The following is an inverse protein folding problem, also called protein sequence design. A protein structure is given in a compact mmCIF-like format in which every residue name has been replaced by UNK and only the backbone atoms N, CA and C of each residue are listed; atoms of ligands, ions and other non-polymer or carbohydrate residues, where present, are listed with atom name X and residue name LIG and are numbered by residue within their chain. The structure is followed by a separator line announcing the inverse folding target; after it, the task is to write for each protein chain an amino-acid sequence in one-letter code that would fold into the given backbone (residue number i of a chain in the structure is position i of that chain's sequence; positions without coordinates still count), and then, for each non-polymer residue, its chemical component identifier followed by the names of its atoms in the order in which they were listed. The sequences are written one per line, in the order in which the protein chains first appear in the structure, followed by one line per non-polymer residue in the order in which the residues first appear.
data_IF_778477875021
#
_entry.id   IF_778477875021
#
_cell.length_a   1.000
_cell.length_b   1.000
_cell.length_c   1.000
_cell.angle_alpha   90.00
_cell.angle_beta   90.00
_cell.angle_gamma   90.00
#
_symmetry.space_group_name_H-M   'P 1'
#
loop_
_entity.id
_entity.type
_entity.pdbx_description
1 polymer ?
2 non-polymer ?
3 non-polymer ?
4 water ?
#
# COMPACT_ATOMS: atom_id res chain seq x y z
N UNK A 4 -9.80 -1.09 17.99
CA UNK A 4 -9.16 -1.38 16.69
C UNK A 4 -7.96 -0.46 16.37
N UNK A 5 -7.89 0.74 17.02
CA UNK A 5 -6.77 1.68 16.88
C UNK A 5 -5.85 1.69 18.12
N UNK A 6 -6.19 0.88 19.15
CA UNK A 6 -5.40 0.72 20.38
C UNK A 6 -4.10 -0.06 20.07
N UNK A 7 -2.94 0.48 20.49
CA UNK A 7 -1.66 -0.21 20.25
C UNK A 7 -1.21 -1.01 21.47
N UNK A 8 -0.56 -2.16 21.23
CA UNK A 8 0.01 -2.98 22.30
C UNK A 8 1.29 -2.29 22.84
N UNK A 9 2.00 -2.92 23.79
CA UNK A 9 3.21 -2.31 24.35
C UNK A 9 4.36 -2.18 23.32
N UNK A 10 4.60 -3.23 22.50
CA UNK A 10 5.63 -3.28 21.47
C UNK A 10 5.45 -2.22 20.36
N UNK A 11 4.19 -1.98 19.92
CA UNK A 11 3.88 -0.97 18.91
C UNK A 11 3.99 0.45 19.47
N UNK A 12 3.65 0.65 20.76
CA UNK A 12 3.73 1.95 21.43
C UNK A 12 5.22 2.37 21.51
N UNK A 13 6.09 1.41 21.90
CA UNK A 13 7.53 1.51 22.08
C UNK A 13 8.25 1.83 20.76
N UNK A 14 7.92 1.09 19.68
CA UNK A 14 8.48 1.25 18.34
C UNK A 14 8.15 2.63 17.77
N UNK A 15 6.89 3.09 17.97
CA UNK A 15 6.42 4.41 17.53
C UNK A 15 7.12 5.56 18.26
N UNK A 16 7.36 5.38 19.56
CA UNK A 16 8.04 6.32 20.45
C UNK A 16 9.51 6.42 20.02
N UNK A 17 10.18 5.25 19.79
CA UNK A 17 11.57 5.16 19.33
C UNK A 17 11.78 5.82 17.95
N UNK A 18 10.78 5.76 17.05
CA UNK A 18 10.83 6.39 15.72
C UNK A 18 10.79 7.91 15.82
N UNK A 19 9.84 8.45 16.62
CA UNK A 19 9.66 9.89 16.79
C UNK A 19 10.84 10.55 17.46
N UNK A 20 11.39 9.88 18.50
CA UNK A 20 12.57 10.30 19.27
C UNK A 20 13.74 10.39 18.31
N UNK A 21 13.90 9.36 17.46
CA UNK A 21 14.96 9.30 16.45
C UNK A 21 14.77 10.38 15.37
N UNK A 22 13.51 10.64 14.94
CA UNK A 22 13.15 11.67 13.95
C UNK A 22 13.40 13.09 14.51
N UNK A 23 13.19 13.28 15.82
CA UNK A 23 13.39 14.58 16.45
C UNK A 23 14.84 15.06 16.37
N UNK A 24 15.80 14.11 16.29
CA UNK A 24 17.23 14.36 16.15
C UNK A 24 17.58 14.86 14.72
N UNK A 25 16.72 14.55 13.74
CA UNK A 25 16.89 14.95 12.34
C UNK A 25 16.29 16.36 12.24
N UNK A 26 17.03 17.26 11.65
CA UNK A 26 16.51 18.60 11.51
C UNK A 26 15.93 18.82 10.14
N UNK A 27 16.25 19.97 9.58
CA UNK A 27 15.83 20.38 8.25
C UNK A 27 16.56 19.48 7.25
N UNK A 28 15.80 18.83 6.37
CA UNK A 28 16.32 17.94 5.35
C UNK A 28 16.85 18.76 4.20
N UNK A 29 18.06 18.43 3.73
CA UNK A 29 18.74 19.16 2.65
C UNK A 29 19.37 18.20 1.68
N UNK A 30 19.31 18.52 0.36
CA UNK A 30 19.81 17.69 -0.73
C UNK A 30 21.17 17.08 -0.45
N UNK A 31 22.14 17.95 -0.14
CA UNK A 31 23.53 17.59 0.10
C UNK A 31 23.78 16.67 1.28
N UNK A 32 22.76 16.46 2.14
CA UNK A 32 22.91 15.56 3.29
C UNK A 32 22.70 14.09 2.95
N UNK A 33 22.30 13.80 1.71
CA UNK A 33 21.98 12.45 1.25
C UNK A 33 23.02 11.79 0.33
N UNK A 34 23.31 10.54 0.65
CA UNK A 34 24.22 9.65 -0.06
C UNK A 34 23.39 8.43 -0.53
N UNK A 35 23.29 8.21 -1.86
CA UNK A 35 22.57 7.07 -2.44
C UNK A 35 23.29 5.73 -2.14
N UNK A 36 22.50 4.73 -1.71
CA UNK A 36 22.95 3.36 -1.41
C UNK A 36 22.54 2.47 -2.59
N UNK A 37 21.23 2.49 -2.94
CA UNK A 37 20.65 1.69 -4.03
C UNK A 37 19.29 2.26 -4.49
N UNK A 38 18.68 1.61 -5.51
CA UNK A 38 17.38 1.97 -6.08
C UNK A 38 16.33 0.97 -5.56
N UNK A 39 15.07 1.43 -5.35
CA UNK A 39 13.99 0.60 -4.78
C UNK A 39 12.74 0.36 -5.65
N UNK A 40 12.38 1.31 -6.51
CA UNK A 40 11.17 1.20 -7.33
C UNK A 40 10.90 2.41 -8.21
N UNK A 41 9.63 2.56 -8.70
CA UNK A 41 9.16 3.65 -9.60
C UNK A 41 7.65 3.57 -10.00
N UNK A 42 6.83 2.90 -9.20
CA UNK A 42 5.42 2.65 -9.49
C UNK A 42 4.40 3.79 -9.47
N UNK A 43 4.81 5.02 -9.07
CA UNK A 43 3.86 6.14 -8.98
C UNK A 43 4.35 7.50 -9.54
N UNK A 44 5.06 7.46 -10.67
CA UNK A 44 5.53 8.66 -11.35
C UNK A 44 6.84 9.25 -10.84
N UNK A 45 7.48 8.54 -9.93
CA UNK A 45 8.75 8.94 -9.34
C UNK A 45 9.73 7.78 -9.25
N UNK A 46 10.83 7.98 -8.52
CA UNK A 46 11.89 6.99 -8.35
C UNK A 46 12.22 6.92 -6.86
N UNK A 47 12.29 5.71 -6.30
CA UNK A 47 12.60 5.55 -4.89
C UNK A 47 14.01 5.01 -4.74
N UNK A 48 14.81 5.65 -3.86
CA UNK A 48 16.17 5.24 -3.56
C UNK A 48 16.36 4.96 -2.07
N UNK A 49 17.19 3.97 -1.76
CA UNK A 49 17.61 3.70 -0.39
C UNK A 49 18.79 4.69 -0.25
N UNK A 50 18.74 5.52 0.78
CA UNK A 50 19.72 6.57 0.96
C UNK A 50 20.25 6.59 2.37
N UNK A 51 21.36 7.30 2.55
CA UNK A 51 21.91 7.54 3.88
C UNK A 51 21.83 9.02 4.12
N UNK A 52 21.22 9.43 5.23
CA UNK A 52 21.19 10.82 5.65
C UNK A 52 22.46 10.97 6.49
N UNK A 53 23.53 11.51 5.86
CA UNK A 53 24.89 11.69 6.41
C UNK A 53 24.99 12.23 7.84
N UNK A 54 24.42 13.41 8.20
CA UNK A 54 24.54 13.88 9.60
C UNK A 54 23.99 12.95 10.69
N UNK A 55 22.76 12.45 10.51
CA UNK A 55 22.10 11.58 11.49
C UNK A 55 22.53 10.09 11.43
N UNK A 56 23.05 9.66 10.28
CA UNK A 56 23.45 8.28 10.08
C UNK A 56 22.26 7.36 9.77
N UNK A 57 21.04 7.93 9.71
CA UNK A 57 19.82 7.17 9.42
C UNK A 57 19.71 6.77 7.95
N UNK A 58 19.30 5.52 7.72
CA UNK A 58 18.99 4.97 6.41
C UNK A 58 17.51 5.33 6.18
N UNK A 59 17.21 5.93 5.02
CA UNK A 59 15.86 6.33 4.63
C UNK A 59 15.60 5.84 3.23
N UNK A 60 14.35 5.98 2.78
CA UNK A 60 13.86 5.76 1.43
C UNK A 60 13.52 7.16 0.97
N UNK A 61 14.03 7.54 -0.18
CA UNK A 61 13.83 8.86 -0.76
C UNK A 61 13.10 8.76 -2.12
N UNK A 62 11.85 9.28 -2.19
CA UNK A 62 11.07 9.32 -3.43
C UNK A 62 11.35 10.65 -4.12
N UNK A 63 11.86 10.58 -5.35
CA UNK A 63 12.13 11.77 -6.12
C UNK A 63 11.12 11.91 -7.23
N UNK A 64 10.35 13.00 -7.20
CA UNK A 64 9.31 13.30 -8.19
C UNK A 64 9.81 14.45 -9.06
N UNK A 65 10.27 14.15 -10.29
CA UNK A 65 10.78 15.18 -11.20
C UNK A 65 9.66 16.05 -11.79
N UNK A 66 9.60 17.30 -11.33
CA UNK A 66 8.63 18.34 -11.70
C UNK A 66 9.36 19.65 -11.92
N UNK A 67 9.03 20.34 -13.01
CA UNK A 67 9.63 21.64 -13.33
C UNK A 67 8.53 22.69 -13.14
N UNK A 68 8.46 23.26 -11.92
CA UNK A 68 7.42 24.22 -11.55
C UNK A 68 7.94 25.40 -10.76
N UNK A 69 7.37 26.59 -11.05
CA UNK A 69 7.67 27.90 -10.44
C UNK A 69 7.74 27.87 -8.89
N UNK A 70 8.71 28.59 -8.27
CA UNK A 70 8.84 28.57 -6.80
C UNK A 70 7.57 28.55 -5.94
N UNK A 71 6.54 29.31 -6.35
CA UNK A 71 5.24 29.44 -5.70
C UNK A 71 4.55 28.09 -5.48
N UNK A 72 4.49 27.25 -6.55
CA UNK A 72 3.85 25.94 -6.59
C UNK A 72 4.47 24.94 -5.60
N UNK A 73 5.79 24.68 -5.74
CA UNK A 73 6.54 23.75 -4.91
C UNK A 73 6.41 24.00 -3.41
N UNK A 74 6.42 25.28 -3.00
CA UNK A 74 6.29 25.72 -1.60
C UNK A 74 4.94 25.35 -0.99
N UNK A 75 3.86 25.35 -1.79
CA UNK A 75 2.52 24.97 -1.34
C UNK A 75 2.48 23.45 -1.09
N UNK A 76 2.99 22.65 -2.08
CA UNK A 76 3.08 21.20 -2.01
C UNK A 76 3.76 20.79 -0.70
N UNK A 77 4.96 21.35 -0.44
CA UNK A 77 5.79 21.13 0.75
C UNK A 77 5.05 21.42 2.05
N UNK A 78 4.25 22.51 2.08
CA UNK A 78 3.44 22.88 3.24
C UNK A 78 2.34 21.86 3.45
N UNK A 79 1.73 21.37 2.35
CA UNK A 79 0.68 20.36 2.36
C UNK A 79 1.24 18.98 2.74
N UNK A 80 2.48 18.65 2.34
CA UNK A 80 3.09 17.36 2.74
C UNK A 80 3.45 17.33 4.24
N UNK A 81 3.45 18.50 4.93
CA UNK A 81 3.72 18.61 6.38
C UNK A 81 2.64 17.91 7.22
N UNK A 82 1.51 17.55 6.58
CA UNK A 82 0.37 16.81 7.15
C UNK A 82 0.87 15.48 7.70
N UNK A 83 1.80 14.86 6.97
CA UNK A 83 2.45 13.57 7.26
C UNK A 83 3.22 13.48 8.57
N UNK A 84 3.60 14.62 9.19
CA UNK A 84 4.29 14.67 10.50
C UNK A 84 3.30 14.28 11.61
N UNK A 85 1.99 14.41 11.31
CA UNK A 85 0.87 14.06 12.17
C UNK A 85 0.43 12.59 12.00
N UNK A 86 0.88 11.89 10.92
CA UNK A 86 0.48 10.51 10.65
C UNK A 86 1.30 9.48 11.39
N UNK A 87 0.97 9.24 12.66
CA UNK A 87 1.69 8.32 13.53
C UNK A 87 0.89 7.06 13.84
N UNK A 88 1.23 5.99 13.11
CA UNK A 88 0.55 4.70 13.20
C UNK A 88 1.51 3.54 12.89
N UNK A 89 1.37 2.38 13.59
CA UNK A 89 2.21 1.22 13.22
C UNK A 89 1.89 0.67 11.81
N UNK A 90 0.81 1.19 11.19
CA UNK A 90 0.29 0.75 9.89
C UNK A 90 0.49 1.72 8.73
N UNK A 91 1.27 2.80 8.98
CA UNK A 91 1.60 3.85 8.03
C UNK A 91 3.08 4.03 8.08
N UNK A 92 3.72 4.12 6.89
CA UNK A 92 5.17 4.30 6.79
C UNK A 92 5.54 5.65 7.39
N UNK A 93 6.58 5.64 8.23
CA UNK A 93 7.11 6.83 8.88
C UNK A 93 7.58 7.85 7.86
N UNK A 94 7.35 9.13 8.16
CA UNK A 94 7.71 10.24 7.30
C UNK A 94 8.74 11.13 7.99
N UNK A 95 9.87 11.36 7.34
CA UNK A 95 10.92 12.23 7.87
C UNK A 95 10.80 13.68 7.43
N UNK A 96 10.29 13.91 6.24
CA UNK A 96 10.16 15.26 5.71
C UNK A 96 10.19 15.31 4.20
N UNK A 97 9.90 16.50 3.65
CA UNK A 97 9.84 16.79 2.22
C UNK A 97 10.44 18.17 1.87
N UNK A 98 11.15 18.22 0.75
CA UNK A 98 11.80 19.43 0.27
C UNK A 98 11.90 19.41 -1.26
N UNK A 99 12.31 20.54 -1.85
CA UNK A 99 12.52 20.65 -3.29
C UNK A 99 13.99 21.00 -3.49
N UNK A 100 14.58 20.47 -4.59
CA UNK A 100 15.97 20.72 -4.94
C UNK A 100 16.20 20.37 -6.39
N UNK A 101 16.90 21.25 -7.12
CA UNK A 101 17.29 21.12 -8.53
C UNK A 101 16.27 20.43 -9.50
N UNK A 102 15.03 20.90 -9.43
CA UNK A 102 13.95 20.41 -10.29
C UNK A 102 13.24 19.15 -9.84
N UNK A 103 13.32 18.80 -8.53
CA UNK A 103 12.66 17.59 -8.02
C UNK A 103 12.28 17.65 -6.55
N UNK A 104 11.06 17.18 -6.24
CA UNK A 104 10.51 17.07 -4.87
C UNK A 104 11.00 15.77 -4.24
N UNK A 105 11.47 15.83 -3.01
CA UNK A 105 11.93 14.66 -2.30
C UNK A 105 10.99 14.37 -1.13
N UNK A 106 10.54 13.12 -1.03
CA UNK A 106 9.73 12.67 0.10
C UNK A 106 10.61 11.63 0.81
N UNK A 107 10.98 11.90 2.05
CA UNK A 107 11.87 11.03 2.80
C UNK A 107 11.13 10.28 3.83
N UNK A 108 11.21 8.97 3.73
CA UNK A 108 10.47 8.10 4.61
C UNK A 108 11.30 7.04 5.27
N UNK A 109 10.63 6.28 6.14
CA UNK A 109 11.16 5.10 6.78
C UNK A 109 11.46 4.04 5.68
N UNK A 110 12.59 3.34 5.82
CA UNK A 110 13.00 2.31 4.88
C UNK A 110 12.48 0.97 5.35
N UNK A 111 11.77 0.26 4.47
CA UNK A 111 11.17 -1.04 4.77
C UNK A 111 12.00 -2.09 4.02
N UNK A 112 12.78 -2.87 4.76
CA UNK A 112 13.74 -3.83 4.19
C UNK A 112 13.15 -4.99 3.40
N UNK A 113 11.89 -5.33 3.69
CA UNK A 113 11.14 -6.34 2.94
C UNK A 113 10.66 -5.84 1.58
N UNK A 114 10.73 -4.52 1.35
CA UNK A 114 10.27 -3.88 0.13
C UNK A 114 8.74 -3.83 0.03
N UNK A 115 8.21 -3.87 -1.20
CA UNK A 115 6.75 -3.84 -1.43
C UNK A 115 6.17 -5.18 -1.82
N UNK A 116 4.85 -5.37 -1.59
CA UNK A 116 4.18 -6.64 -1.91
C UNK A 116 4.18 -7.05 -3.36
N UNK A 117 4.33 -6.10 -4.31
CA UNK A 117 4.49 -6.50 -5.71
C UNK A 117 5.82 -7.30 -5.85
N UNK A 118 6.89 -6.85 -5.16
CA UNK A 118 8.22 -7.46 -5.17
C UNK A 118 8.26 -8.75 -4.42
N UNK A 119 7.55 -8.81 -3.29
CA UNK A 119 7.46 -10.03 -2.48
C UNK A 119 6.72 -11.07 -3.30
N UNK A 120 5.63 -10.64 -4.01
CA UNK A 120 4.84 -11.53 -4.88
C UNK A 120 5.66 -12.17 -5.97
N UNK A 121 6.42 -11.35 -6.75
CA UNK A 121 7.31 -11.79 -7.83
C UNK A 121 8.27 -12.89 -7.36
N UNK A 122 8.90 -12.72 -6.17
CA UNK A 122 9.79 -13.70 -5.56
C UNK A 122 9.03 -14.95 -5.18
N UNK A 123 8.01 -14.81 -4.29
CA UNK A 123 7.15 -15.88 -3.75
C UNK A 123 6.31 -16.71 -4.76
N UNK A 124 5.86 -16.07 -5.83
CA UNK A 124 4.98 -16.73 -6.79
C UNK A 124 3.53 -16.50 -6.39
N UNK A 125 3.19 -16.86 -5.16
CA UNK A 125 1.91 -16.62 -4.52
C UNK A 125 2.09 -16.59 -3.00
N UNK A 126 1.29 -15.76 -2.33
CA UNK A 126 1.38 -15.53 -0.90
C UNK A 126 0.34 -16.40 -0.13
N UNK A 127 0.75 -17.14 0.94
CA UNK A 127 -0.23 -18.04 1.58
C UNK A 127 -1.31 -17.29 2.32
N UNK A 128 -2.50 -17.93 2.38
CA UNK A 128 -3.71 -17.40 3.01
C UNK A 128 -3.46 -16.81 4.38
N UNK A 129 -2.74 -17.55 5.28
CA UNK A 129 -2.43 -17.07 6.63
C UNK A 129 -1.61 -15.79 6.65
N UNK A 130 -0.68 -15.63 5.68
CA UNK A 130 0.13 -14.41 5.50
C UNK A 130 -0.80 -13.30 5.01
N UNK A 131 -1.75 -13.64 4.10
CA UNK A 131 -2.68 -12.65 3.59
C UNK A 131 -3.65 -12.14 4.64
N UNK A 132 -3.88 -12.94 5.67
CA UNK A 132 -4.68 -12.56 6.83
C UNK A 132 -4.06 -11.42 7.62
N UNK A 133 -2.74 -11.49 7.80
CA UNK A 133 -1.95 -10.47 8.50
C UNK A 133 -1.90 -9.18 7.67
N UNK A 134 -1.76 -9.33 6.36
CA UNK A 134 -1.77 -8.21 5.43
C UNK A 134 -3.13 -7.50 5.50
N UNK A 135 -4.23 -8.27 5.39
CA UNK A 135 -5.61 -7.77 5.46
C UNK A 135 -5.81 -6.90 6.73
N UNK A 136 -5.40 -7.42 7.93
CA UNK A 136 -5.52 -6.69 9.20
C UNK A 136 -4.83 -5.31 9.11
N UNK A 137 -3.55 -5.28 8.68
CA UNK A 137 -2.75 -4.08 8.58
C UNK A 137 -3.36 -3.05 7.61
N UNK A 138 -3.83 -3.51 6.43
CA UNK A 138 -4.49 -2.64 5.45
C UNK A 138 -5.77 -2.03 6.07
N UNK A 139 -6.64 -2.85 6.71
CA UNK A 139 -7.89 -2.38 7.33
C UNK A 139 -7.56 -1.37 8.44
N UNK A 140 -6.63 -1.69 9.34
CA UNK A 140 -6.21 -0.82 10.45
C UNK A 140 -5.55 0.47 9.98
N UNK A 141 -4.80 0.40 8.88
CA UNK A 141 -4.17 1.55 8.25
C UNK A 141 -5.20 2.50 7.67
N UNK A 142 -6.17 1.95 6.91
CA UNK A 142 -7.28 2.71 6.33
C UNK A 142 -8.18 3.30 7.43
N UNK A 143 -8.38 2.57 8.54
CA UNK A 143 -9.17 3.02 9.69
C UNK A 143 -8.45 4.22 10.34
N UNK A 144 -7.11 4.16 10.49
CA UNK A 144 -6.31 5.26 11.02
C UNK A 144 -6.43 6.52 10.20
N UNK A 145 -6.25 6.39 8.88
CA UNK A 145 -6.33 7.48 7.94
C UNK A 145 -7.68 8.16 7.98
N UNK A 146 -8.74 7.36 7.99
CA UNK A 146 -10.11 7.85 8.04
C UNK A 146 -10.45 8.45 9.43
N UNK A 147 -10.07 7.79 10.54
CA UNK A 147 -10.40 8.27 11.88
C UNK A 147 -9.68 9.51 12.37
N UNK A 148 -8.33 9.52 12.32
CA UNK A 148 -7.51 10.62 12.82
C UNK A 148 -7.26 11.76 11.82
N UNK A 149 -7.37 11.51 10.53
CA UNK A 149 -7.07 12.56 9.56
C UNK A 149 -8.13 12.80 8.51
N UNK A 150 -9.30 12.14 8.63
CA UNK A 150 -10.44 12.27 7.73
C UNK A 150 -10.07 12.21 6.23
N UNK A 151 -9.11 11.33 5.89
CA UNK A 151 -8.66 11.11 4.51
C UNK A 151 -8.64 9.62 4.16
N UNK A 152 -8.84 9.31 2.88
CA UNK A 152 -8.81 7.93 2.39
C UNK A 152 -7.47 7.67 1.67
N UNK A 153 -7.16 6.40 1.38
CA UNK A 153 -5.89 6.12 0.71
C UNK A 153 -5.88 6.65 -0.72
N UNK A 154 -6.81 6.13 -1.56
CA UNK A 154 -7.07 6.43 -2.99
C UNK A 154 -6.23 5.55 -3.92
N UNK A 155 -5.20 4.86 -3.39
CA UNK A 155 -4.29 4.06 -4.23
C UNK A 155 -3.80 2.76 -3.58
N UNK A 156 -4.70 1.95 -3.08
CA UNK A 156 -4.32 0.65 -2.52
C UNK A 156 -4.00 -0.26 -3.72
N UNK A 157 -2.86 -0.96 -3.62
CA UNK A 157 -2.34 -1.91 -4.63
C UNK A 157 -1.10 -2.58 -4.02
N UNK A 158 -0.63 -3.75 -4.56
CA UNK A 158 0.54 -4.44 -3.94
C UNK A 158 1.81 -3.61 -3.74
N UNK A 159 2.14 -2.74 -4.69
CA UNK A 159 3.33 -1.87 -4.59
C UNK A 159 3.22 -0.76 -3.53
N UNK A 160 2.02 -0.51 -2.99
CA UNK A 160 1.85 0.55 -1.98
C UNK A 160 1.75 0.01 -0.57
N UNK A 161 2.04 -1.27 -0.41
CA UNK A 161 2.04 -1.97 0.88
C UNK A 161 3.45 -2.46 1.08
N UNK A 162 4.09 -1.92 2.11
CA UNK A 162 5.49 -2.20 2.39
C UNK A 162 5.59 -3.08 3.57
N UNK A 163 6.56 -4.00 3.51
CA UNK A 163 6.81 -4.96 4.58
C UNK A 163 8.24 -4.88 5.09
N UNK A 164 8.48 -5.41 6.28
CA UNK A 164 9.84 -5.40 6.87
C UNK A 164 10.15 -6.67 7.68
N UNK A 165 11.45 -6.90 7.95
CA UNK A 165 12.02 -8.04 8.71
C UNK A 165 11.55 -8.13 10.18
N UNK A 166 10.86 -7.11 10.70
CA UNK A 166 10.28 -7.13 12.06
C UNK A 166 8.79 -7.59 12.01
N UNK A 167 8.32 -7.98 10.81
CA UNK A 167 6.96 -8.46 10.58
C UNK A 167 5.90 -7.37 10.46
N UNK A 168 6.34 -6.11 10.28
CA UNK A 168 5.45 -4.97 10.11
C UNK A 168 4.98 -4.84 8.67
N UNK A 169 3.72 -4.39 8.51
CA UNK A 169 3.04 -4.16 7.22
C UNK A 169 2.51 -2.74 7.30
N UNK A 170 2.86 -1.92 6.29
CA UNK A 170 2.53 -0.49 6.30
C UNK A 170 2.10 0.03 4.94
N UNK A 171 1.23 1.05 4.95
CA UNK A 171 0.79 1.71 3.71
C UNK A 171 1.63 2.95 3.41
N UNK A 172 1.79 3.23 2.13
CA UNK A 172 2.50 4.41 1.64
C UNK A 172 1.78 4.93 0.40
N UNK A 173 2.14 6.14 -0.08
CA UNK A 173 1.60 6.75 -1.31
C UNK A 173 0.10 7.03 -1.37
N UNK A 174 -0.42 7.68 -0.32
CA UNK A 174 -1.80 8.13 -0.21
C UNK A 174 -1.87 9.66 -0.38
N UNK A 175 -2.84 10.13 -1.17
CA UNK A 175 -3.07 11.54 -1.48
C UNK A 175 -3.24 12.41 -0.25
N UNK A 176 -2.24 13.25 0.03
CA UNK A 176 -2.18 14.13 1.21
C UNK A 176 -2.14 15.63 0.83
N UNK A 177 -1.60 15.92 -0.36
CA UNK A 177 -1.43 17.26 -0.91
C UNK A 177 -2.27 17.38 -2.17
N UNK A 178 -3.32 18.19 -2.07
CA UNK A 178 -4.22 18.49 -3.19
C UNK A 178 -3.45 19.07 -4.35
N UNK A 179 -2.50 20.01 -4.06
CA UNK A 179 -1.65 20.64 -5.07
C UNK A 179 -0.75 19.68 -5.82
N UNK A 180 -0.03 18.76 -5.12
CA UNK A 180 0.82 17.75 -5.78
C UNK A 180 0.00 16.86 -6.71
N UNK A 181 -1.28 16.61 -6.38
CA UNK A 181 -2.19 15.83 -7.22
C UNK A 181 -2.48 16.65 -8.51
N UNK A 182 -3.01 17.89 -8.34
CA UNK A 182 -3.39 18.83 -9.40
C UNK A 182 -2.23 19.20 -10.33
N UNK A 183 -1.02 19.36 -9.77
CA UNK A 183 0.22 19.67 -10.51
C UNK A 183 0.79 18.44 -11.25
N UNK A 184 0.17 17.26 -11.06
CA UNK A 184 0.60 16.02 -11.69
C UNK A 184 -0.43 15.47 -12.67
N UNK A 185 -1.47 16.29 -12.99
CA UNK A 185 -2.57 15.99 -13.92
C UNK A 185 -2.03 15.62 -15.31
N UNK A 186 -2.88 14.94 -16.16
CA UNK A 186 -2.50 14.40 -17.49
C UNK A 186 -1.66 13.12 -17.26
N UNK A 187 -1.48 12.75 -15.96
CA UNK A 187 -0.73 11.61 -15.40
C UNK A 187 0.80 11.67 -15.79
N UNK A 188 1.64 10.61 -15.58
CA UNK A 188 1.34 9.29 -15.01
C UNK A 188 1.58 9.31 -13.51
N UNK A 189 0.54 8.96 -12.75
CA UNK A 189 0.53 8.95 -11.28
C UNK A 189 0.35 7.47 -10.77
N UNK A 190 0.35 6.53 -11.71
CA UNK A 190 0.16 5.11 -11.41
C UNK A 190 -1.02 4.50 -12.15
N UNK A 191 -0.98 3.16 -12.34
CA UNK A 191 -2.02 2.37 -12.99
C UNK A 191 -3.41 2.58 -12.37
N UNK A 192 -4.45 2.38 -13.18
CA UNK A 192 -5.84 2.50 -12.76
C UNK A 192 -6.50 1.13 -12.63
N UNK A 193 -5.71 0.06 -12.88
CA UNK A 193 -6.13 -1.35 -12.84
C UNK A 193 -6.65 -1.85 -11.47
N UNK A 194 -6.41 -1.10 -10.39
CA UNK A 194 -6.92 -1.47 -9.04
C UNK A 194 -8.09 -0.60 -8.59
N UNK A 195 -8.59 0.29 -9.48
CA UNK A 195 -9.69 1.18 -9.11
C UNK A 195 -11.04 0.51 -9.11
N UNK A 196 -11.90 0.96 -8.18
CA UNK A 196 -13.24 0.44 -8.04
C UNK A 196 -14.12 0.79 -9.23
N UNK A 197 -15.13 -0.06 -9.56
CA UNK A 197 -16.04 0.26 -10.67
C UNK A 197 -16.64 1.66 -10.57
N UNK A 198 -17.08 2.08 -9.36
CA UNK A 198 -17.66 3.41 -9.09
C UNK A 198 -16.73 4.59 -9.39
N UNK A 199 -15.42 4.45 -9.11
CA UNK A 199 -14.43 5.48 -9.44
C UNK A 199 -14.18 5.50 -10.93
N UNK A 200 -14.21 4.34 -11.60
CA UNK A 200 -14.01 4.26 -13.06
C UNK A 200 -15.27 4.75 -13.84
N UNK A 201 -16.42 4.91 -13.13
CA UNK A 201 -17.69 5.41 -13.66
C UNK A 201 -17.84 6.90 -13.37
N UNK A 202 -16.86 7.49 -12.69
CA UNK A 202 -16.85 8.89 -12.28
C UNK A 202 -17.93 9.20 -11.24
N UNK A 203 -18.51 8.15 -10.62
CA UNK A 203 -19.59 8.27 -9.63
C UNK A 203 -19.07 8.28 -8.17
N UNK A 204 -20.04 8.19 -7.23
CA UNK A 204 -19.97 8.16 -5.77
C UNK A 204 -18.74 7.41 -5.15
N UNK A 205 -17.71 8.15 -4.66
CA UNK A 205 -16.53 7.46 -4.08
C UNK A 205 -16.02 7.82 -2.66
N UNK A 206 -15.96 6.79 -1.79
CA UNK A 206 -15.50 6.86 -0.40
C UNK A 206 -14.38 5.86 -0.12
N UNK A 207 -14.21 5.43 1.16
CA UNK A 207 -13.22 4.44 1.56
C UNK A 207 -13.60 3.07 0.99
N UNK A 208 -14.83 2.98 0.45
CA UNK A 208 -15.37 1.77 -0.17
C UNK A 208 -14.58 1.40 -1.39
N UNK A 209 -14.00 2.43 -2.06
CA UNK A 209 -13.18 2.28 -3.26
C UNK A 209 -11.84 1.66 -2.92
N UNK A 210 -11.35 1.95 -1.70
CA UNK A 210 -10.12 1.43 -1.12
C UNK A 210 -10.31 -0.06 -0.74
N UNK A 211 -11.50 -0.41 -0.23
CA UNK A 211 -11.86 -1.76 0.11
C UNK A 211 -11.88 -2.63 -1.18
N UNK A 212 -12.37 -2.09 -2.29
CA UNK A 212 -12.38 -2.84 -3.55
C UNK A 212 -10.93 -3.18 -3.92
N UNK A 213 -10.04 -2.16 -3.95
CA UNK A 213 -8.62 -2.22 -4.27
C UNK A 213 -7.88 -3.26 -3.40
N UNK A 214 -8.19 -3.29 -2.09
CA UNK A 214 -7.62 -4.23 -1.17
C UNK A 214 -8.03 -5.62 -1.57
N UNK A 215 -9.33 -5.81 -1.84
CA UNK A 215 -9.89 -7.10 -2.22
C UNK A 215 -9.27 -7.60 -3.50
N UNK A 216 -9.07 -6.68 -4.45
CA UNK A 216 -8.44 -6.98 -5.72
C UNK A 216 -6.96 -7.40 -5.57
N UNK A 217 -6.23 -6.69 -4.70
CA UNK A 217 -4.81 -6.95 -4.39
C UNK A 217 -4.64 -8.30 -3.69
N UNK A 218 -5.58 -8.66 -2.78
CA UNK A 218 -5.52 -9.95 -2.08
C UNK A 218 -5.68 -11.15 -3.02
N UNK A 219 -6.58 -11.05 -4.00
CA UNK A 219 -6.83 -12.12 -4.97
C UNK A 219 -5.59 -12.27 -5.83
N UNK A 220 -4.98 -11.14 -6.24
CA UNK A 220 -3.76 -11.18 -7.05
C UNK A 220 -2.66 -11.91 -6.31
N UNK A 221 -2.41 -11.55 -5.03
CA UNK A 221 -1.38 -12.15 -4.18
C UNK A 221 -1.63 -13.61 -3.84
N UNK A 222 -2.90 -13.98 -3.64
CA UNK A 222 -3.25 -15.37 -3.34
C UNK A 222 -3.08 -16.27 -4.56
N UNK A 223 -3.39 -15.74 -5.77
CA UNK A 223 -3.31 -16.55 -6.96
C UNK A 223 -1.98 -16.49 -7.68
N UNK A 224 -1.31 -15.35 -7.56
CA UNK A 224 -0.01 -15.09 -8.16
C UNK A 224 -0.11 -14.45 -9.53
N UNK A 225 -1.26 -13.88 -9.86
CA UNK A 225 -1.54 -13.24 -11.16
C UNK A 225 -2.52 -12.07 -10.97
N UNK A 226 -2.37 -10.99 -11.77
CA UNK A 226 -3.34 -9.91 -11.72
C UNK A 226 -4.66 -10.60 -12.18
N UNK A 227 -5.75 -10.58 -11.36
CA UNK A 227 -6.94 -11.41 -11.66
C UNK A 227 -7.86 -11.12 -12.86
N UNK A 228 -7.82 -9.93 -13.46
CA UNK A 228 -8.70 -9.62 -14.59
C UNK A 228 -7.94 -9.76 -15.92
N UNK A 229 -8.45 -10.53 -16.90
CA UNK A 229 -9.70 -11.32 -16.86
C UNK A 229 -9.53 -12.61 -16.07
N UNK A 230 -10.61 -13.21 -15.51
CA UNK A 230 -10.44 -14.46 -14.75
C UNK A 230 -9.68 -15.55 -15.52
N UNK A 231 -8.89 -16.40 -14.82
CA UNK A 231 -8.15 -17.46 -15.53
C UNK A 231 -9.05 -18.58 -16.04
N UNK A 232 -8.63 -19.21 -17.13
CA UNK A 232 -9.31 -20.34 -17.75
C UNK A 232 -9.05 -21.58 -16.90
N UNK A 233 -9.90 -22.62 -17.03
CA UNK A 233 -9.78 -23.90 -16.29
C UNK A 233 -8.37 -24.53 -16.40
N UNK A 234 -7.70 -24.26 -17.52
CA UNK A 234 -6.35 -24.72 -17.84
C UNK A 234 -5.27 -23.92 -17.07
N UNK A 235 -5.45 -22.58 -16.90
CA UNK A 235 -4.51 -21.69 -16.17
C UNK A 235 -4.49 -21.98 -14.67
N UNK A 236 -5.60 -22.53 -14.12
CA UNK A 236 -5.72 -22.91 -12.71
C UNK A 236 -5.03 -24.24 -12.44
N UNK A 237 -5.11 -25.20 -13.40
CA UNK A 237 -4.46 -26.52 -13.34
C UNK A 237 -2.93 -26.37 -13.26
N UNK A 238 -2.38 -25.33 -13.91
CA UNK A 238 -0.97 -24.98 -13.92
C UNK A 238 -0.59 -24.45 -12.54
N UNK A 239 -1.43 -23.55 -11.99
CA UNK A 239 -1.21 -22.87 -10.71
C UNK A 239 -1.31 -23.73 -9.45
N UNK A 240 -2.41 -24.46 -9.27
CA UNK A 240 -2.70 -25.23 -8.05
C UNK A 240 -2.73 -26.76 -8.17
N UNK A 241 -2.45 -27.28 -9.38
CA UNK A 241 -2.46 -28.71 -9.68
C UNK A 241 -3.82 -29.39 -9.56
N UNK A 242 -4.91 -28.66 -9.87
CA UNK A 242 -6.28 -29.17 -9.78
N UNK A 272 -3.07 -10.82 -24.59
CA UNK A 272 -3.02 -9.83 -23.51
C UNK A 272 -3.99 -8.66 -23.71
N UNK A 273 -4.74 -8.34 -22.64
CA UNK A 273 -5.74 -7.29 -22.57
C UNK A 273 -5.09 -5.92 -22.43
N UNK A 274 -5.51 -4.97 -23.29
CA UNK A 274 -5.03 -3.59 -23.22
C UNK A 274 -5.75 -2.86 -22.08
N UNK A 275 -5.03 -1.97 -21.37
CA UNK A 275 -5.55 -1.19 -20.23
C UNK A 275 -6.98 -0.66 -20.37
N UNK A 276 -7.32 -0.10 -21.54
CA UNK A 276 -8.67 0.39 -21.80
C UNK A 276 -9.73 -0.72 -21.78
N UNK A 277 -9.40 -1.90 -22.37
CA UNK A 277 -10.26 -3.10 -22.42
C UNK A 277 -10.44 -3.62 -20.98
N UNK A 278 -9.36 -3.61 -20.21
CA UNK A 278 -9.31 -4.05 -18.82
C UNK A 278 -10.21 -3.19 -17.92
N UNK A 279 -10.13 -1.84 -18.06
CA UNK A 279 -10.94 -0.92 -17.27
C UNK A 279 -12.40 -1.05 -17.62
N UNK A 280 -12.71 -1.44 -18.85
CA UNK A 280 -14.08 -1.69 -19.27
C UNK A 280 -14.62 -2.94 -18.56
N UNK A 281 -13.79 -4.03 -18.51
CA UNK A 281 -14.06 -5.31 -17.86
C UNK A 281 -14.44 -5.11 -16.39
N UNK A 282 -13.70 -4.26 -15.65
CA UNK A 282 -13.98 -3.95 -14.25
C UNK A 282 -15.41 -3.37 -14.08
N UNK A 283 -15.77 -2.41 -14.96
CA UNK A 283 -17.07 -1.73 -14.88
C UNK A 283 -18.19 -2.63 -15.37
N UNK A 284 -17.94 -3.43 -16.41
CA UNK A 284 -18.97 -4.23 -17.02
C UNK A 284 -19.13 -5.69 -16.67
N UNK A 285 -18.09 -6.33 -16.16
CA UNK A 285 -18.17 -7.76 -15.85
C UNK A 285 -18.32 -8.09 -14.37
N UNK A 286 -18.72 -9.34 -13.99
CA UNK A 286 -18.82 -9.69 -12.56
C UNK A 286 -17.44 -9.64 -11.90
N UNK A 287 -17.34 -9.31 -10.60
CA UNK A 287 -16.00 -9.17 -9.99
C UNK A 287 -15.19 -10.45 -9.95
N UNK A 288 -13.84 -10.35 -9.88
CA UNK A 288 -13.04 -11.56 -9.78
C UNK A 288 -13.32 -12.29 -8.46
N UNK A 289 -12.93 -13.55 -8.39
CA UNK A 289 -13.12 -14.34 -7.20
C UNK A 289 -12.00 -15.34 -7.03
N UNK A 290 -11.77 -15.77 -5.80
CA UNK A 290 -10.77 -16.79 -5.52
C UNK A 290 -11.27 -18.13 -6.02
N UNK A 291 -10.39 -18.99 -6.57
CA UNK A 291 -10.85 -20.32 -6.97
C UNK A 291 -11.24 -21.14 -5.73
N UNK A 292 -12.27 -21.98 -5.85
CA UNK A 292 -12.75 -22.78 -4.75
C UNK A 292 -11.89 -24.03 -4.55
N UNK A 293 -12.03 -24.67 -3.38
CA UNK A 293 -11.29 -25.87 -3.02
C UNK A 293 -9.78 -25.70 -2.91
N UNK A 294 -9.30 -24.46 -2.75
CA UNK A 294 -7.89 -24.09 -2.66
C UNK A 294 -7.69 -23.23 -1.39
N UNK A 295 -8.66 -22.33 -1.14
CA UNK A 295 -8.68 -21.40 -0.03
C UNK A 295 -9.86 -21.67 0.89
N UNK A 296 -9.78 -21.17 2.13
CA UNK A 296 -10.87 -21.35 3.09
C UNK A 296 -12.04 -20.52 2.62
N UNK A 297 -13.27 -20.94 3.01
CA UNK A 297 -14.52 -20.28 2.67
C UNK A 297 -14.58 -18.94 3.31
N UNK A 298 -14.00 -18.82 4.52
CA UNK A 298 -13.88 -17.56 5.26
C UNK A 298 -13.07 -16.54 4.45
N UNK A 299 -11.94 -16.96 3.82
CA UNK A 299 -11.11 -16.08 2.97
C UNK A 299 -11.83 -15.74 1.70
N UNK A 300 -12.47 -16.75 1.06
CA UNK A 300 -13.28 -16.55 -0.16
C UNK A 300 -14.42 -15.56 0.17
N UNK A 301 -15.09 -15.74 1.32
CA UNK A 301 -16.16 -14.83 1.72
C UNK A 301 -15.65 -13.41 1.87
N UNK A 302 -14.58 -13.24 2.65
CA UNK A 302 -13.92 -11.95 2.93
C UNK A 302 -13.60 -11.17 1.66
N UNK A 303 -12.92 -11.79 0.66
CA UNK A 303 -12.60 -11.13 -0.62
C UNK A 303 -13.88 -10.76 -1.37
N UNK A 304 -14.90 -11.65 -1.37
CA UNK A 304 -16.19 -11.39 -2.04
C UNK A 304 -16.88 -10.14 -1.51
N UNK A 305 -16.88 -9.94 -0.17
CA UNK A 305 -17.47 -8.77 0.50
C UNK A 305 -16.73 -7.46 0.18
N UNK A 306 -15.45 -7.56 -0.22
CA UNK A 306 -14.62 -6.41 -0.62
C UNK A 306 -14.91 -6.12 -2.08
N UNK A 307 -15.21 -7.18 -2.85
CA UNK A 307 -15.38 -7.10 -4.29
C UNK A 307 -16.82 -6.95 -4.86
N UNK A 308 -17.85 -6.76 -4.01
CA UNK A 308 -19.21 -6.47 -4.41
C UNK A 308 -19.14 -5.10 -5.18
N UNK A 309 -19.60 -5.08 -6.45
CA UNK A 309 -19.53 -3.87 -7.31
C UNK A 309 -20.28 -2.66 -6.80
N UNK A 310 -21.48 -2.86 -6.23
CA UNK A 310 -22.25 -1.76 -5.66
C UNK A 310 -21.60 -1.38 -4.33
N UNK A 311 -21.04 -0.14 -4.22
CA UNK A 311 -20.33 0.22 -2.97
C UNK A 311 -21.17 0.22 -1.71
N UNK A 312 -22.50 0.38 -1.87
CA UNK A 312 -23.48 0.39 -0.79
C UNK A 312 -23.61 -1.00 -0.17
N UNK A 313 -23.69 -2.03 -1.01
CA UNK A 313 -23.76 -3.42 -0.55
C UNK A 313 -22.40 -3.92 -0.03
N UNK A 314 -21.29 -3.41 -0.63
CA UNK A 314 -19.92 -3.76 -0.27
C UNK A 314 -19.65 -3.51 1.21
N UNK A 315 -18.86 -4.39 1.83
CA UNK A 315 -18.50 -4.26 3.24
C UNK A 315 -17.64 -3.03 3.51
N UNK A 316 -17.71 -2.54 4.73
CA UNK A 316 -16.98 -1.35 5.19
C UNK A 316 -15.96 -1.75 6.23
N UNK A 317 -15.09 -0.82 6.62
CA UNK A 317 -14.03 -1.07 7.60
C UNK A 317 -14.48 -1.69 8.89
N UNK A 318 -15.61 -1.21 9.44
CA UNK A 318 -16.19 -1.69 10.69
C UNK A 318 -16.65 -3.16 10.54
N UNK A 319 -17.26 -3.50 9.39
CA UNK A 319 -17.76 -4.85 9.05
C UNK A 319 -16.60 -5.80 8.84
N UNK A 320 -15.56 -5.34 8.11
CA UNK A 320 -14.36 -6.11 7.84
C UNK A 320 -13.57 -6.43 9.09
N UNK A 321 -13.51 -5.52 10.07
CA UNK A 321 -12.79 -5.73 11.35
C UNK A 321 -13.33 -6.90 12.19
N UNK A 322 -14.64 -7.21 12.05
CA UNK A 322 -15.30 -8.33 12.75
C UNK A 322 -15.68 -9.46 11.80
N UNK A 323 -15.06 -9.50 10.61
CA UNK A 323 -15.33 -10.58 9.69
C UNK A 323 -14.66 -11.85 10.24
N UNK A 324 -15.26 -13.02 10.00
CA UNK A 324 -14.74 -14.32 10.43
C UNK A 324 -13.27 -14.54 10.07
N UNK A 325 -12.86 -14.12 8.86
CA UNK A 325 -11.49 -14.28 8.38
C UNK A 325 -10.52 -13.39 9.19
N UNK A 326 -10.96 -12.17 9.54
CA UNK A 326 -10.15 -11.24 10.33
C UNK A 326 -9.99 -11.69 11.80
N UNK A 327 -11.06 -12.19 12.39
CA UNK A 327 -11.02 -12.66 13.75
C UNK A 327 -10.12 -13.87 13.85
N UNK A 328 -10.22 -14.78 12.88
CA UNK A 328 -9.42 -16.00 12.83
C UNK A 328 -7.94 -15.68 12.57
N UNK A 329 -7.66 -14.67 11.74
CA UNK A 329 -6.32 -14.24 11.40
C UNK A 329 -5.67 -13.62 12.60
N UNK A 330 -6.43 -12.86 13.40
CA UNK A 330 -5.94 -12.22 14.62
C UNK A 330 -5.51 -13.27 15.66
N UNK A 331 -6.38 -14.26 15.92
CA UNK A 331 -6.11 -15.38 16.85
C UNK A 331 -4.95 -16.28 16.34
N UNK A 332 -4.70 -16.30 15.02
CA UNK A 332 -3.61 -17.05 14.44
C UNK A 332 -2.35 -16.26 14.75
N UNK A 333 -1.32 -16.89 15.28
CA UNK A 333 -0.11 -16.11 15.51
C UNK A 333 0.84 -16.61 14.45
N UNK A 334 0.90 -15.83 13.37
CA UNK A 334 1.64 -16.17 12.17
C UNK A 334 3.02 -15.53 12.20
N UNK A 335 4.06 -16.31 11.88
CA UNK A 335 5.41 -15.73 11.87
C UNK A 335 5.62 -15.10 10.51
N UNK A 336 5.14 -13.86 10.39
CA UNK A 336 5.19 -13.13 9.14
C UNK A 336 6.64 -12.84 8.74
N UNK A 337 7.47 -12.38 9.69
CA UNK A 337 8.89 -12.06 9.49
C UNK A 337 9.70 -13.29 9.07
N UNK A 338 9.48 -14.41 9.76
CA UNK A 338 10.06 -15.71 9.47
C UNK A 338 9.72 -16.13 8.06
N UNK A 339 8.41 -16.05 7.68
CA UNK A 339 7.99 -16.40 6.32
C UNK A 339 8.65 -15.47 5.31
N UNK A 340 8.65 -14.16 5.63
CA UNK A 340 9.20 -13.11 4.76
C UNK A 340 10.67 -13.29 4.49
N UNK A 341 11.48 -13.43 5.53
CA UNK A 341 12.92 -13.60 5.39
C UNK A 341 13.32 -14.81 4.55
N UNK A 342 12.65 -15.97 4.72
CA UNK A 342 12.86 -17.23 3.95
C UNK A 342 12.52 -17.07 2.47
N UNK A 343 11.40 -16.39 2.20
CA UNK A 343 10.87 -16.16 0.87
C UNK A 343 11.73 -15.22 -0.01
N UNK A 344 12.18 -14.09 0.55
CA UNK A 344 12.96 -13.10 -0.21
C UNK A 344 14.46 -13.20 0.01
N UNK A 345 14.86 -14.17 0.84
CA UNK A 345 16.26 -14.47 1.14
C UNK A 345 16.97 -13.38 1.91
N UNK A 346 16.33 -12.85 2.95
CA UNK A 346 16.87 -11.83 3.81
C UNK A 346 17.60 -12.51 5.00
N UNK A 347 18.92 -12.23 5.16
CA UNK A 347 19.76 -12.79 6.22
#
# INVERSE_FOLDING_TARGET
GLEELELDEQQRKRLEAFLTQKQKVGELKDDDFEKISELGAGNGGVVFKVSHKPSGLVMARKLIHLEIKPAIRNQIIRELQVLHECNSPYIVGFYGAFYSDGEISICMEHMDGGSLDQVLKKAGRIPEQILGKVSIAVIKGLTYLREKHKIMHRDVKPSNILVNSRGEIKLCDFGVSGQLIDSMANSFVGTRSYMSPERLQGTHYSVQSDIWSMGLSLVEMAVGRYPIPPPDAKELELMFGCQVEGDAAETPPRPRTPGRPLNKKGMDSRPPMAIFELLDYIVNEPPPKLPSGVFSLEFQDFVNKCLIKNPAERADLKQLMVHAFIKRSDAEEVDFAGWLCSTIGLNQ
#
